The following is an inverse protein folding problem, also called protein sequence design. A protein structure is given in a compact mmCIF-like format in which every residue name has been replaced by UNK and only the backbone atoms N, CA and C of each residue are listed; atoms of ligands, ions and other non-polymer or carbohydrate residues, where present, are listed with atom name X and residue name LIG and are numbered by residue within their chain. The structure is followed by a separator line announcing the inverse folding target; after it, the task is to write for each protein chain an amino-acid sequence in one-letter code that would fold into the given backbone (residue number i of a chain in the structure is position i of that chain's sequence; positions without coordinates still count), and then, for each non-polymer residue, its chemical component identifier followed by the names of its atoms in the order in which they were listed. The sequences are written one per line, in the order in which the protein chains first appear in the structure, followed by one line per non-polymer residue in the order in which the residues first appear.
data_IF_727011133184
#
_entry.id   IF_727011133184
#
_cell.length_a   1.000
_cell.length_b   1.000
_cell.length_c   1.000
_cell.angle_alpha   90.00
_cell.angle_beta   90.00
_cell.angle_gamma   90.00
#
_symmetry.space_group_name_H-M   'P 1'
#
loop_
_entity.id
_entity.type
_entity.pdbx_description
1 polymer ?
#
# COMPACT_ATOMS: atom_id res chain seq x y z
N UNK A 1 20.34 -2.93 -9.01
CA UNK A 1 21.27 -1.25 -8.27
C UNK A 1 19.93 -0.74 -7.65
N UNK A 2 20.08 -0.09 -6.78
CA UNK A 2 18.96 0.32 -5.83
C UNK A 2 19.36 1.90 -5.97
N UNK A 3 18.15 2.95 -6.08
CA UNK A 3 18.10 4.42 -6.28
C UNK A 3 19.49 4.68 -5.23
N UNK A 4 19.26 4.28 -3.75
CA UNK A 4 20.23 4.75 -2.68
C UNK A 4 21.33 4.35 -3.49
N UNK A 5 22.07 3.04 -4.08
CA UNK A 5 23.54 2.58 -4.08
C UNK A 5 23.80 3.38 -5.48
N UNK A 6 23.20 4.21 -6.17
CA UNK A 6 23.25 4.99 -7.12
C UNK A 6 23.47 6.88 -7.00
N UNK A 7 23.00 7.08 -5.32
CA UNK A 7 23.52 7.88 -4.48
C UNK A 7 22.25 8.77 -4.67
N UNK A 8 21.09 8.26 -5.04
CA UNK A 8 19.61 8.83 -4.51
C UNK A 8 18.85 7.98 -3.23
N UNK A 9 19.33 8.99 -2.38
CA UNK A 9 18.66 8.77 -1.07
C UNK A 9 16.76 9.02 -0.69
N UNK A 10 16.15 8.60 0.53
CA UNK A 10 15.06 8.79 0.88
C UNK A 10 14.78 10.64 0.37
N UNK A 11 15.37 11.45 0.53
CA UNK A 11 15.21 13.03 0.70
C UNK A 11 15.51 13.27 -0.65
N UNK A 12 16.33 12.74 -1.67
CA UNK A 12 16.60 13.55 -3.15
C UNK A 12 15.09 12.77 -3.84
N UNK A 13 14.69 11.63 -3.42
CA UNK A 13 13.28 11.36 -4.39
C UNK A 13 12.38 11.88 -3.03
N UNK A 14 11.91 12.38 -2.29
CA UNK A 14 11.55 12.91 -1.57
C UNK A 14 11.06 14.62 -2.26
N UNK A 15 12.06 14.75 -2.32
CA UNK A 15 12.31 16.10 -3.04
C UNK A 15 11.52 16.62 -4.63
N UNK A 16 12.04 15.25 -5.31
CA UNK A 16 11.09 15.41 -6.89
C UNK A 16 10.00 15.04 -6.39
N UNK A 17 9.09 14.50 -5.74
CA UNK A 17 7.66 14.13 -5.52
C UNK A 17 7.52 15.77 -5.23
N UNK A 18 7.94 16.67 -4.14
CA UNK A 18 7.43 17.93 -4.20
C UNK A 18 7.21 18.52 -4.76
N UNK A 19 8.92 18.92 -5.92
CA UNK A 19 8.97 19.48 -7.63
C UNK A 19 7.76 19.54 -8.14
N UNK A 20 7.02 18.10 -8.40
CA UNK A 20 5.79 17.71 -9.69
C UNK A 20 5.03 17.89 -8.83
N UNK A 21 4.49 18.63 -7.27
CA UNK A 21 3.29 18.24 -6.78
C UNK A 21 2.49 16.94 -6.33
N UNK A 22 3.28 15.63 -6.02
CA UNK A 22 3.06 14.51 -6.46
C UNK A 22 3.47 13.74 -4.91
N UNK A 23 3.57 14.89 -3.78
CA UNK A 23 3.44 13.86 -2.37
C UNK A 23 2.56 12.73 -2.13
N UNK A 24 1.48 12.67 -2.70
CA UNK A 24 0.03 11.83 -2.44
C UNK A 24 0.41 10.42 -3.07
N UNK A 25 1.08 10.61 -4.38
CA UNK A 25 1.55 9.94 -5.46
C UNK A 25 2.39 8.85 -4.51
N UNK A 26 2.49 7.20 -5.17
CA UNK A 26 4.35 6.36 -4.99
C UNK A 26 5.35 7.21 -5.98
N UNK A 27 5.81 6.86 -5.23
CA UNK A 27 7.65 7.17 -5.84
C UNK A 27 7.76 6.47 -7.29
N UNK A 28 7.26 5.49 -7.23
CA UNK A 28 6.94 4.77 -8.81
C UNK A 28 6.15 5.46 -9.43
N UNK A 29 5.11 6.19 -9.21
CA UNK A 29 4.29 6.86 -10.47
C UNK A 29 5.29 8.28 -11.01
N UNK A 30 5.86 8.50 -9.65
CA UNK A 30 6.72 9.90 -9.78
C UNK A 30 7.26 9.86 -11.11
N UNK A 31 8.22 8.73 -10.77
CA UNK A 31 9.45 8.04 -11.78
C UNK A 31 8.80 7.69 -13.05
N UNK A 32 7.73 7.55 -13.25
CA UNK A 32 6.55 7.43 -14.54
C UNK A 32 6.56 8.65 -15.03
N UNK A 33 6.20 9.50 -14.12
CA UNK A 33 6.05 10.83 -14.62
C UNK A 33 7.21 11.94 -15.50
N UNK A 34 8.31 11.31 -14.38
CA UNK A 34 10.22 12.13 -15.06
C UNK A 34 10.04 11.04 -16.57
N UNK A 35 9.77 10.30 -16.54
CA UNK A 35 10.40 9.38 -17.34
C UNK A 35 9.63 9.01 -18.76
N UNK A 36 8.51 9.43 -18.65
CA UNK A 36 7.63 9.01 -19.50
C UNK A 36 5.96 10.29 -19.25
N UNK A 37 6.21 11.32 -18.58
CA UNK A 37 5.18 12.25 -18.76
C UNK A 37 4.06 11.48 -18.36
N UNK A 38 3.92 10.04 -17.72
CA UNK A 38 2.74 9.80 -17.18
C UNK A 38 1.88 10.58 -16.19
N UNK A 39 1.18 11.03 -16.04
CA UNK A 39 -0.04 11.26 -14.91
C UNK A 39 0.41 10.69 -13.89
N UNK A 40 0.57 11.13 -12.76
CA UNK A 40 0.45 10.53 -11.30
C UNK A 40 -0.26 10.36 -10.70
N UNK A 41 -0.85 9.31 -10.73
CA UNK A 41 -2.11 8.79 -9.27
C UNK A 41 -1.64 9.18 -8.06
N UNK A 42 -2.87 10.11 -7.33
CA UNK A 42 -2.53 9.60 -5.73
C UNK A 42 -2.87 8.14 -5.12
N UNK A 43 -2.27 7.83 -4.01
CA UNK A 43 -2.61 7.06 -3.16
C UNK A 43 -4.15 6.82 -2.81
N UNK A 44 -4.87 8.01 -2.61
CA UNK A 44 -6.16 7.56 -2.50
C UNK A 44 -7.41 7.28 -3.98
N UNK A 45 -6.57 7.65 -5.00
CA UNK A 45 -7.11 7.39 -6.16
C UNK A 45 -6.34 5.70 -6.67
N UNK A 46 -5.16 5.28 -6.65
CA UNK A 46 -5.30 4.34 -6.03
C UNK A 46 -6.15 3.55 -5.64
N UNK A 47 -5.97 3.38 -4.52
CA UNK A 47 -7.36 2.54 -3.70
C UNK A 47 -8.59 2.63 -3.58
N UNK A 48 -9.16 3.67 -4.72
CA UNK A 48 -10.39 3.75 -4.85
C UNK A 48 -10.46 2.74 -6.28
N UNK A 49 -9.72 2.96 -7.33
CA UNK A 49 -9.51 2.18 -8.28
C UNK A 49 -9.71 0.57 -8.32
N UNK A 50 -8.97 0.40 -6.97
CA UNK A 50 -8.55 -1.14 -6.95
C UNK A 50 -9.63 -2.16 -5.85
N UNK A 51 -10.50 -1.41 -5.01
CA UNK A 51 -11.34 -1.57 -4.24
C UNK A 51 -12.15 -2.56 -3.91
N UNK A 52 -13.12 -2.41 -5.90
CA UNK A 52 -13.94 -3.42 -5.61
C UNK A 52 -13.43 -4.89 -6.22
N UNK A 53 -12.36 -4.87 -6.83
CA UNK A 53 -11.74 -5.90 -6.85
C UNK A 53 -10.79 -6.97 -5.68
N UNK A 54 -9.83 -5.87 -5.01
CA UNK A 54 -9.36 -6.60 -3.86
C UNK A 54 -10.91 -6.97 -2.94
N UNK A 55 -12.02 -6.22 -2.58
CA UNK A 55 -12.99 -6.95 -1.59
C UNK A 55 -13.92 -7.66 -2.33
N UNK A 56 -13.86 -7.77 -3.63
CA UNK A 56 -14.70 -9.02 -4.22
C UNK A 56 -14.73 -10.49 -3.23
N UNK A 57 -13.78 -10.72 -3.03
CA UNK A 57 -13.55 -11.92 -2.50
C UNK A 57 -13.48 -12.42 -0.90
N UNK A 58 -13.49 -11.03 0.01
CA UNK A 58 -13.15 -10.93 0.98
C UNK A 58 -14.26 -10.92 1.64
N UNK A 59 -14.46 -11.41 2.99
CA UNK A 59 -15.67 -11.53 3.82
C UNK A 59 -15.41 -9.92 4.89
N UNK A 60 -16.52 -9.79 5.89
CA UNK A 60 -16.59 -8.22 6.15
C UNK A 60 -15.66 -7.84 6.96
N UNK A 61 -14.76 -8.55 8.06
CA UNK A 61 -14.05 -8.73 8.92
C UNK A 61 -12.28 -8.40 7.68
N UNK A 62 -12.43 -9.20 7.25
CA UNK A 62 -11.34 -9.24 6.12
C UNK A 62 -11.11 -7.54 5.00
N UNK A 63 -12.64 -7.47 5.11
CA UNK A 63 -12.40 -6.14 4.52
C UNK A 63 -12.32 -4.84 5.34
N UNK A 64 -12.62 -5.09 6.56
CA UNK A 64 -12.43 -4.10 7.73
C UNK A 64 -11.08 -3.73 8.16
N UNK A 65 -10.04 -5.23 8.24
CA UNK A 65 -8.76 -5.13 8.11
C UNK A 65 -8.35 -4.08 7.15
N UNK A 66 -8.46 -4.70 5.60
CA UNK A 66 -8.24 -3.79 4.84
C UNK A 66 -7.95 -3.13 4.70
N UNK A 67 -9.32 -1.86 4.79
CA UNK A 67 -9.77 -0.90 4.80
C UNK A 67 -8.63 -0.23 6.08
N UNK A 68 -8.16 -0.76 6.70
CA UNK A 68 -7.39 -0.11 8.23
C UNK A 68 -5.99 0.33 7.32
N UNK A 69 -5.65 -1.46 6.73
CA UNK A 69 -4.38 -0.99 6.08
C UNK A 69 -4.45 -0.02 4.94
N UNK A 70 -5.07 0.04 4.23
CA UNK A 70 -5.24 1.34 2.97
C UNK A 70 -5.54 2.56 3.62
N UNK A 71 -5.80 2.52 4.77
CA UNK A 71 -6.00 4.24 5.23
C UNK A 71 -4.66 4.62 5.57
N UNK A 72 -4.03 3.41 6.04
CA UNK A 72 -2.50 3.61 6.52
C UNK A 72 -1.97 3.89 5.44
N UNK A 73 -1.72 3.48 4.92
CA UNK A 73 -1.11 3.28 3.31
C UNK A 73 -1.29 4.72 2.45
N UNK A 74 -2.20 5.32 2.77
CA UNK A 74 -3.12 6.63 1.97
C UNK A 74 -2.74 7.97 2.77
N UNK A 75 -2.60 7.36 4.31
CA UNK A 75 -1.14 8.00 5.24
C UNK A 75 -0.21 8.44 5.23
N UNK A 76 0.76 7.54 4.76
CA UNK A 76 2.38 7.52 5.15
C UNK A 76 2.99 7.12 4.39
N UNK A 77 2.24 6.08 3.04
CA UNK A 77 2.89 5.48 1.86
C UNK A 77 3.20 4.34 1.85
N UNK A 78 3.69 3.74 0.91
CA UNK A 78 3.59 1.89 0.64
C UNK A 78 4.87 1.34 1.06
N UNK A 79 5.55 2.30 2.43
CA UNK A 79 6.59 1.45 3.49
C UNK A 79 5.35 1.05 4.69
N UNK A 80 4.07 0.81 4.97
CA UNK A 80 3.26 0.35 4.98
C UNK A 80 2.61 -1.15 4.99
N UNK A 81 3.14 -1.58 3.31
CA UNK A 81 2.26 -3.00 3.03
C UNK A 81 3.68 -3.60 3.37
N UNK A 82 4.86 -2.99 3.37
CA UNK A 82 6.31 -4.02 4.06
C UNK A 82 5.58 -5.36 5.06
N UNK A 83 5.60 -6.65 4.79
CA UNK A 83 5.30 -7.73 5.84
C UNK A 83 5.88 -7.52 7.27
N UNK A 84 7.27 -6.77 7.45
CA UNK A 84 7.70 -6.76 8.32
C UNK A 84 6.64 -5.61 9.27
N UNK A 85 5.55 -5.24 8.67
CA UNK A 85 4.88 -3.53 9.52
C UNK A 85 3.58 -4.52 9.85
N UNK A 86 3.14 -5.46 9.21
CA UNK A 86 1.78 -6.74 9.78
C UNK A 86 1.66 -6.96 10.97
N UNK A 87 2.93 -7.06 11.88
CA UNK A 87 2.65 -7.30 13.35
C UNK A 87 2.21 -6.11 14.33
N UNK A 88 2.82 -5.18 13.83
CA UNK A 88 2.94 -3.86 14.32
C UNK A 88 0.92 -3.21 13.95
N UNK A 89 0.24 -3.63 12.37
CA UNK A 89 -0.74 -3.36 12.13
C UNK A 89 -1.70 -3.73 12.88
N UNK A 90 -1.45 -5.48 12.85
CA UNK A 90 -2.23 -5.93 13.47
C UNK A 90 -2.48 -5.61 15.46
N UNK A 91 -1.25 -5.72 15.77
CA UNK A 91 -1.53 -4.75 17.40
C UNK A 91 -2.24 -3.60 17.21
N UNK A 92 -1.93 -2.79 16.08
CA UNK A 92 -2.87 -1.16 16.68
C UNK A 92 -4.38 -1.26 16.31
N UNK A 93 -4.81 -2.38 15.43
CA UNK A 93 -5.78 -2.46 15.24
C UNK A 93 -7.03 -3.42 16.44
N UNK A 94 -6.49 -4.53 16.88
CA UNK A 94 -6.65 -5.53 17.27
C UNK A 94 -6.22 -5.83 19.16
N UNK A 95 -5.33 -4.87 19.06
CA UNK A 95 -4.71 -4.91 20.40
C UNK A 95 -3.83 -6.01 20.62
N UNK A 96 -3.70 -7.51 20.28
CA UNK A 96 -3.01 -8.09 20.11
C UNK A 96 -2.91 -9.14 19.08
N UNK A 97 -2.16 -10.16 17.82
CA UNK A 97 -2.01 -10.64 16.91
C UNK A 97 -2.72 -11.93 17.27
N UNK A 98 -2.79 -12.71 18.80
CA UNK A 98 -3.82 -13.65 18.89
C UNK A 98 -5.03 -13.13 18.49
N UNK A 99 -5.52 -12.06 19.35
CA UNK A 99 -6.90 -11.89 18.88
C UNK A 99 -7.40 -11.46 17.23
N UNK A 100 -5.95 -10.67 16.63
CA UNK A 100 -6.25 -10.46 15.47
C UNK A 100 -6.80 -12.14 14.55
N UNK A 101 -5.82 -13.36 14.95
CA UNK A 101 -6.25 -14.44 14.21
C UNK A 101 -7.42 -14.96 14.71
N UNK A 102 -7.94 -14.83 15.88
CA UNK A 102 -9.44 -15.40 16.08
C UNK A 102 -10.59 -14.78 15.06
N UNK A 103 -10.01 -13.42 14.88
CA UNK A 103 -11.48 -12.65 14.29
C UNK A 103 -11.03 -12.80 12.75
N UNK A 104 -9.64 -13.04 12.10
CA UNK A 104 -9.17 -12.77 10.73
C UNK A 104 -9.20 -14.37 10.13
N UNK A 105 -9.66 -15.36 11.08
CA UNK A 105 -9.04 -16.96 10.50
C UNK A 105 -7.87 -17.20 10.56
N UNK A 106 -6.82 -17.20 11.68
CA UNK A 106 -5.91 -17.22 11.69
C UNK A 106 -4.31 -16.66 10.63
N UNK A 107 -3.37 -16.66 11.55
CA UNK A 107 -1.85 -16.13 11.16
C UNK A 107 -1.77 -16.46 9.38
N UNK A 108 -2.32 -17.09 9.08
CA UNK A 108 -1.69 -17.82 7.31
C UNK A 108 -2.74 -17.01 6.59
N UNK A 109 -3.98 -17.01 6.62
CA UNK A 109 -5.24 -16.31 6.40
C UNK A 109 -4.74 -14.72 6.43
N UNK A 110 -4.28 -14.28 7.40
CA UNK A 110 -3.74 -12.85 7.36
C UNK A 110 -2.79 -12.27 6.34
N UNK A 111 -2.02 -13.02 6.69
CA UNK A 111 -0.70 -13.25 5.60
C UNK A 111 -1.08 -13.22 3.94
N UNK A 112 -1.70 -14.32 3.97
CA UNK A 112 -2.41 -14.59 2.54
C UNK A 112 -3.44 -13.04 1.75
N UNK A 113 -4.18 -12.90 3.30
CA UNK A 113 -5.32 -11.42 2.91
C UNK A 113 -4.32 -10.49 2.28
N UNK A 114 -3.23 -9.96 3.42
CA UNK A 114 -2.63 -8.67 3.17
C UNK A 114 -1.84 -8.42 2.19
N UNK A 115 -1.37 -10.35 1.61
CA UNK A 115 -0.06 -9.85 0.50
C UNK A 115 -1.04 -9.87 -0.46
N UNK A 116 -1.76 -10.74 -1.06
CA UNK A 116 -2.86 -10.89 -2.08
C UNK A 116 -3.34 -9.66 -2.76
N UNK A 117 -3.90 -9.09 -1.75
CA UNK A 117 -4.12 -7.73 -1.99
C UNK A 117 -3.51 -6.37 -3.06
N UNK A 118 -2.15 -6.62 -2.64
CA UNK A 118 -1.08 -5.62 -2.91
C UNK A 118 -0.98 -5.71 -4.36
N UNK A 119 -1.04 -7.15 -5.18
CA UNK A 119 -0.88 -7.68 -6.47
C UNK A 119 -2.26 -6.32 -7.03
N UNK A 120 -3.51 -6.38 -6.97
CA UNK A 120 -4.84 -5.95 -6.95
C UNK A 120 -4.58 -4.47 -7.21
N UNK A 121 -3.81 -3.91 -5.95
CA UNK A 121 -3.79 -2.08 -5.79
C UNK A 121 -2.55 -1.73 -7.03
N UNK A 122 -1.63 -2.84 -7.20
CA UNK A 122 -0.73 -2.08 -8.60
C UNK A 122 -0.92 -3.38 -9.92
N UNK A 123 -1.44 -3.86 -9.72
CA UNK A 123 -2.04 -4.51 -10.98
C UNK A 123 -2.61 -2.91 -12.07
N UNK A 124 -1.64 -2.78 -13.72
CA UNK A 124 -2.34 -2.33 -14.19
C UNK A 124 -3.37 -1.70 -14.64
N UNK A 125 -4.19 -1.45 -14.65
CA UNK A 125 -5.67 -1.37 -15.82
C UNK A 125 -5.13 -1.58 -16.60
N UNK A 126 -5.50 -2.80 -17.59
CA UNK A 126 -5.51 -2.83 -19.40
C UNK A 126 -7.10 -2.20 -19.79
N UNK A 127 -6.48 -0.69 -20.38
CA UNK A 127 -7.15 -0.06 -20.61
C UNK A 127 -8.21 -0.60 -21.35
#
# INVERSE_FOLDING_TARGET
KSLEEAGYGKDELSNIQKLINAEKSDLFDVLEYVSFAIKPITREERVLNAKPVIFAKLDDKQREFLDFVLSKYIETGVEELDQEKLPGLLELKYQSITDAAEELGGVDMIKETFIAFQEYLYAKKVA
#
